data_IF_256301208593
#
_entry.id   IF_256301208593
#
_cell.length_a   1.000
_cell.length_b   1.000
_cell.length_c   1.000
_cell.angle_alpha   90.00
_cell.angle_beta   90.00
_cell.angle_gamma   90.00
#
_symmetry.space_group_name_H-M   'P 1'
#
loop_
_entity.id
_entity.type
_entity.pdbx_description
1 polymer ?
#
# COMPACT_ATOMS: atom_id res chain seq x y z
N UNK A 1 8.49 -0.96 -5.50
CA UNK A 1 9.58 -0.32 -5.69
C UNK A 1 10.15 0.94 -5.07
N UNK A 2 10.81 1.18 -4.41
CA UNK A 2 11.43 2.40 -3.99
C UNK A 2 12.63 3.22 -5.24
N UNK A 3 12.76 4.39 -6.20
CA UNK A 3 13.35 4.69 -6.79
C UNK A 3 14.59 5.35 -6.08
N UNK A 4 16.10 5.73 -6.41
CA UNK A 4 16.38 6.63 -5.55
C UNK A 4 16.31 7.90 -5.51
N UNK A 5 15.38 8.61 -5.80
CA UNK A 5 14.31 9.71 -5.00
C UNK A 5 13.91 8.90 -3.81
N UNK A 6 13.81 8.05 -3.22
CA UNK A 6 13.21 7.52 -2.43
C UNK A 6 11.30 7.55 -2.62
N UNK A 7 10.90 7.52 -3.94
CA UNK A 7 9.38 7.57 -4.51
C UNK A 7 8.96 6.16 -4.53
N UNK A 8 8.12 5.50 -4.34
CA UNK A 8 7.12 4.72 -4.28
C UNK A 8 6.40 4.35 -5.43
N UNK A 9 6.99 3.07 -6.30
CA UNK A 9 5.86 2.60 -7.58
C UNK A 9 5.81 0.87 -6.78
N UNK A 10 4.07 0.22 -7.55
CA UNK A 10 3.51 -0.91 -7.62
C UNK A 10 3.35 -1.02 -8.69
N UNK A 11 3.84 -2.55 -8.98
CA UNK A 11 2.71 -3.40 -10.25
C UNK A 11 2.39 -4.18 -9.49
N UNK A 12 1.45 -5.49 -10.73
CA UNK A 12 1.34 -5.99 -9.73
C UNK A 12 -0.50 -6.52 -10.47
N UNK A 13 -0.99 -7.85 -9.92
CA UNK A 13 -2.16 -7.88 -10.02
C UNK A 13 -2.99 -7.81 -8.39
N UNK A 14 -4.42 -7.00 -8.07
CA UNK A 14 -4.99 -6.94 -6.88
C UNK A 14 -5.97 -8.34 -7.23
N UNK A 15 -6.03 -9.00 -7.88
CA UNK A 15 -7.42 -10.00 -8.07
C UNK A 15 -6.36 -11.55 -8.24
N UNK A 16 -6.40 -12.45 -7.46
CA UNK A 16 -6.14 -13.53 -7.69
C UNK A 16 -7.18 -14.13 -8.72
N UNK A 17 -6.91 -14.71 -10.17
CA UNK A 17 -8.02 -15.49 -10.66
C UNK A 17 -8.20 -17.12 -10.14
N UNK A 18 -8.73 -17.72 -9.07
CA UNK A 18 -8.79 -18.54 -8.57
C UNK A 18 -10.01 -19.32 -10.10
N UNK A 19 -8.99 -19.36 -11.01
CA UNK A 19 -9.96 -20.62 -12.17
C UNK A 19 -11.18 -21.76 -12.14
N UNK A 20 -10.52 -22.47 -10.96
CA UNK A 20 -11.32 -23.19 -10.73
C UNK A 20 -12.67 -23.25 -9.45
N UNK A 21 -13.12 -22.15 -9.02
CA UNK A 21 -14.48 -21.39 -8.60
C UNK A 21 -15.29 -20.60 -8.49
N UNK A 22 -15.10 -19.87 -9.80
CA UNK A 22 -15.68 -18.72 -10.03
C UNK A 22 -15.66 -17.49 -8.90
N UNK A 23 -15.07 -17.68 -7.92
CA UNK A 23 -15.06 -16.59 -6.58
C UNK A 23 -13.64 -15.70 -6.76
N UNK A 24 -13.82 -14.86 -7.31
CA UNK A 24 -13.02 -13.72 -7.69
C UNK A 24 -12.64 -12.95 -6.01
N UNK A 25 -11.57 -13.76 -5.46
CA UNK A 25 -10.60 -12.73 -4.42
C UNK A 25 -10.65 -11.49 -4.54
N UNK A 26 -11.63 -10.60 -4.50
CA UNK A 26 -10.48 -8.99 -4.47
C UNK A 26 -10.19 -8.73 -3.32
N UNK A 27 -8.60 -7.98 -3.67
CA UNK A 27 -7.62 -7.60 -2.47
C UNK A 27 -7.50 -6.03 -2.64
N UNK A 28 -8.77 -5.37 -2.34
CA UNK A 28 -9.21 -3.93 -2.45
C UNK A 28 -8.25 -3.11 -1.75
N UNK A 29 -7.33 -2.53 -2.90
CA UNK A 29 -6.55 -1.15 -2.76
C UNK A 29 -5.32 -1.84 -2.42
N UNK A 30 -4.79 -3.34 -2.55
CA UNK A 30 -3.60 -3.56 -2.32
C UNK A 30 -2.46 -3.01 -3.45
N UNK A 31 -2.79 -2.42 -4.05
CA UNK A 31 -1.74 -1.92 -5.06
C UNK A 31 -1.46 -0.17 -4.69
N UNK A 32 -2.56 0.33 -4.07
CA UNK A 32 -2.64 1.89 -3.51
C UNK A 32 -2.28 3.20 -4.20
N UNK A 33 -3.47 2.90 -5.10
CA UNK A 33 -3.43 3.70 -6.60
C UNK A 33 -5.00 4.32 -6.75
N UNK A 34 -5.81 3.81 -5.47
CA UNK A 34 -7.01 4.12 -5.69
C UNK A 34 -8.47 3.04 -6.13
N UNK A 35 -9.57 3.52 -5.78
CA UNK A 35 -10.55 2.49 -6.49
C UNK A 35 -10.46 2.16 -8.03
N UNK A 36 -10.34 0.84 -8.04
CA UNK A 36 -10.94 0.23 -9.57
C UNK A 36 -9.81 0.10 -10.48
N UNK A 37 -7.94 0.43 -9.48
CA UNK A 37 -6.64 -0.50 -9.94
C UNK A 37 -6.94 -1.43 -9.59
N UNK A 38 -6.82 -2.66 -10.24
CA UNK A 38 -7.07 -3.98 -10.32
C UNK A 38 -5.58 -4.39 -10.95
N UNK A 39 -5.40 -3.98 -11.71
CA UNK A 39 -4.15 -4.32 -11.90
C UNK A 39 -3.28 -3.59 -12.75
N UNK A 40 -2.03 -3.79 -13.09
CA UNK A 40 -0.66 -2.60 -13.32
C UNK A 40 0.58 -3.47 -13.86
N UNK A 41 0.47 -3.74 -15.21
CA UNK A 41 1.38 -4.33 -16.03
C UNK A 41 2.82 -3.87 -15.93
N UNK A 42 3.13 -2.52 -15.58
CA UNK A 42 4.41 -2.05 -15.21
C UNK A 42 4.52 -1.04 -14.30
N UNK A 43 5.83 -1.17 -13.37
CA UNK A 43 6.06 0.05 -12.22
C UNK A 43 5.23 1.12 -12.44
N UNK A 44 4.02 1.36 -11.69
CA UNK A 44 3.76 2.46 -11.57
C UNK A 44 3.46 3.21 -10.32
N UNK A 45 4.05 4.77 -10.44
CA UNK A 45 4.09 5.51 -9.41
C UNK A 45 3.08 5.81 -8.34
N UNK A 46 3.02 5.75 -7.01
CA UNK A 46 2.13 5.79 -6.35
C UNK A 46 1.58 7.22 -6.54
N UNK A 47 0.13 7.57 -6.40
CA UNK A 47 -0.69 9.11 -6.60
C UNK A 47 -0.58 9.67 -5.38
N UNK A 48 -0.73 9.05 -4.44
CA UNK A 48 -0.35 9.67 -2.78
C UNK A 48 1.36 9.55 -2.37
N UNK A 49 2.59 10.30 -2.35
CA UNK A 49 3.86 10.49 -2.23
C UNK A 49 4.03 10.56 -0.62
N UNK A 50 3.29 9.91 0.09
CA UNK A 50 3.19 9.21 1.46
C UNK A 50 3.82 10.89 2.63
N UNK A 51 2.82 11.76 1.95
CA UNK A 51 2.73 13.27 2.37
C UNK A 51 3.71 13.93 1.54
N UNK A 52 4.57 13.76 1.02
CA UNK A 52 5.88 14.14 0.03
C UNK A 52 6.87 13.55 0.84
N UNK A 53 6.91 12.86 1.52
CA UNK A 53 8.51 12.24 2.28
C UNK A 53 9.29 11.24 1.28
N UNK A 54 10.31 11.10 1.31
CA UNK A 54 10.90 9.73 1.13
C UNK A 54 10.29 8.64 1.73
N UNK A 55 10.15 7.48 0.97
CA UNK A 55 9.90 6.03 1.27
C UNK A 55 11.65 5.20 1.51
N UNK A 56 11.85 5.15 2.55
CA UNK A 56 13.41 4.54 2.76
C UNK A 56 13.00 2.73 3.02
N UNK A 57 11.82 2.28 3.37
CA UNK A 57 10.99 0.80 3.22
C UNK A 57 9.91 0.45 2.75
N UNK A 58 9.58 -0.90 2.31
CA UNK A 58 8.38 -1.18 1.92
C UNK A 58 8.40 -2.82 2.61
N UNK A 59 7.24 -3.03 2.84
CA UNK A 59 7.16 -4.42 3.05
C UNK A 59 5.59 -5.06 2.42
N UNK A 60 5.48 -5.44 1.93
CA UNK A 60 4.14 -6.18 1.20
C UNK A 60 4.01 -7.74 1.63
N UNK A 61 2.59 -7.74 1.70
CA UNK A 61 1.81 -9.20 2.02
C UNK A 61 0.79 -9.43 0.67
N UNK A 62 0.44 -10.46 1.16
CA UNK A 62 -0.86 -10.97 0.12
C UNK A 62 -2.00 -10.03 0.15
N UNK A 63 -2.10 -9.30 1.40
CA UNK A 63 -3.37 -8.63 1.22
C UNK A 63 -2.93 -6.94 1.69
N UNK A 64 -1.86 -6.93 2.20
CA UNK A 64 -1.86 -4.99 2.50
C UNK A 64 0.04 -4.80 2.08
N UNK A 65 0.05 -3.87 1.83
CA UNK A 65 1.71 -3.22 2.24
C UNK A 65 1.82 -1.96 2.82
N UNK A 66 3.38 -1.91 3.09
CA UNK A 66 3.63 -1.08 4.46
C UNK A 66 4.66 -0.28 3.87
N UNK A 67 4.53 1.32 4.05
CA UNK A 67 5.87 1.60 3.58
C UNK A 67 6.51 2.78 5.17
N UNK A 68 7.71 2.93 4.95
CA UNK A 68 8.19 3.63 6.13
C UNK A 68 8.61 4.46 5.50
N UNK A 69 8.70 6.19 5.85
CA UNK A 69 9.15 7.28 5.31
C UNK A 69 10.66 7.58 6.03
N UNK A 70 11.43 8.54 5.44
CA UNK A 70 12.62 8.90 5.89
C UNK A 70 12.25 10.25 7.29
N UNK A 71 11.40 10.51 7.80
CA UNK A 71 11.19 10.94 8.59
C UNK A 71 10.41 10.10 10.19
N UNK A 72 10.09 8.90 9.73
CA UNK A 72 10.29 8.03 10.72
C UNK A 72 8.52 7.71 10.60
N UNK A 73 7.66 8.03 10.06
CA UNK A 73 6.13 7.97 9.31
C UNK A 73 5.80 6.79 9.03
N UNK A 74 5.20 6.19 8.90
CA UNK A 74 4.42 4.42 8.79
C UNK A 74 3.41 5.01 8.15
N UNK A 75 2.96 4.17 6.79
CA UNK A 75 2.16 4.72 5.89
C UNK A 75 1.30 2.74 5.53
N UNK A 76 -0.02 2.47 5.67
CA UNK A 76 -0.57 1.40 5.47
C UNK A 76 -1.65 1.12 4.09
N UNK A 77 -1.80 0.27 3.14
CA UNK A 77 -2.70 0.23 2.33
C UNK A 77 -2.90 -1.26 2.29
N UNK A 78 -4.21 -1.92 1.24
CA UNK A 78 -4.88 -2.92 0.94
C UNK A 78 -5.90 -3.21 2.24
N UNK A 79 -6.16 -4.51 2.61
CA UNK A 79 -6.85 -4.81 3.20
C UNK A 79 -7.05 -5.31 4.55
N UNK A 80 -7.71 -5.65 5.55
CA UNK A 80 -7.67 -6.30 6.82
C UNK A 80 -7.04 -5.36 8.07
N UNK A 81 -6.06 -5.52 8.80
CA UNK A 81 -5.79 -4.83 9.87
C UNK A 81 -4.33 -4.18 9.40
N UNK A 82 -4.89 -2.98 8.95
CA UNK A 82 -3.86 -2.00 9.08
C UNK A 82 -3.41 -0.66 9.83
N UNK A 83 -3.75 -0.91 10.83
CA UNK A 83 -3.82 0.33 12.11
C UNK A 83 -3.94 1.45 12.09
N UNK A 84 -5.30 1.50 11.53
CA UNK A 84 -6.13 3.13 11.45
C UNK A 84 -7.32 2.78 12.70
N UNK A 85 -7.16 1.88 13.52
CA UNK A 85 -8.04 1.13 14.69
C UNK A 85 -9.53 1.25 13.88
N UNK A 86 -9.48 0.55 12.95
CA UNK A 86 -10.48 0.08 12.03
C UNK A 86 -10.05 -1.27 11.24
N UNK A 87 -11.06 -1.88 10.14
CA UNK A 87 -10.99 -3.11 9.69
C UNK A 87 -11.24 -2.38 7.89
N UNK A 88 -11.12 -1.18 7.99
CA UNK A 88 -11.73 -0.58 6.62
C UNK A 88 -10.65 -0.55 5.68
N UNK A 89 -10.76 -1.07 4.50
CA UNK A 89 -9.92 -1.48 3.20
C UNK A 89 -9.57 -0.24 2.66
N UNK A 90 -8.33 0.48 2.32
CA UNK A 90 -7.67 1.81 2.04
C UNK A 90 -6.75 1.26 0.83
N UNK A 91 -7.42 2.18 -0.76
CA UNK A 91 -7.32 2.16 -1.39
C UNK A 91 -5.88 2.84 -2.06
N UNK A 92 -5.42 3.74 -1.39
CA UNK A 92 -4.49 4.71 -1.43
C UNK A 92 -3.75 4.49 0.16
N UNK A 93 -2.27 5.07 0.23
CA UNK A 93 -1.40 5.10 1.68
C UNK A 93 -1.96 5.80 2.21
N UNK A 94 -2.63 5.34 3.68
CA UNK A 94 -2.88 6.18 4.85
C UNK A 94 -2.02 6.29 5.42
N UNK A 95 -1.51 7.15 6.11
CA UNK A 95 -0.55 7.31 7.73
C UNK A 95 -0.79 6.96 8.53
N UNK A 96 -0.87 5.84 9.45
CA UNK A 96 -0.97 5.48 10.57
C UNK A 96 -0.40 6.04 11.77
N UNK A 97 -1.91 7.11 12.27
CA UNK A 97 -1.14 7.68 13.20
C UNK A 97 -1.59 7.18 14.47
N UNK A 98 -1.23 6.06 14.93
CA UNK A 98 -0.88 5.41 16.07
C UNK A 98 0.42 5.83 16.10
N UNK A 99 1.39 6.15 15.22
CA UNK A 99 2.94 6.23 15.64
C UNK A 99 3.14 7.48 15.29
N UNK A 100 2.01 8.32 14.84
CA UNK A 100 2.45 9.84 14.75
C UNK A 100 3.03 10.55 16.09
N UNK A 101 4.53 11.41 15.79
CA UNK A 101 5.26 11.95 16.72
C UNK A 101 5.94 10.61 17.47
N UNK A 102 6.14 9.54 16.63
CA UNK A 102 7.21 8.31 17.15
C UNK A 102 7.81 8.19 16.50
N UNK A 103 9.10 7.98 16.09
CA UNK A 103 9.93 7.89 15.20
C UNK A 103 10.10 6.43 15.04
N UNK A 104 9.60 5.96 14.23
CA UNK A 104 10.19 4.36 13.91
C UNK A 104 11.46 4.35 13.21
N UNK A 105 12.05 3.56 13.73
CA UNK A 105 13.44 3.24 13.40
C UNK A 105 14.35 1.92 13.24
#
# INVERSE_FOLDING_TARGET
>A
FIDGEGRLSSCGAAAEEDEENGDEDEFPGLLGHGEGVLQLKTPTRLPSVLGGERAIGVAASRYYSLALTANGAVWSWGCGKLGHGDREAQWQPKKVEAFAGQRVI
#
